data_IF_750425490653
#
_entry.id   IF_750425490653
#
_cell.length_a   1.000
_cell.length_b   1.000
_cell.length_c   1.000
_cell.angle_alpha   90.00
_cell.angle_beta   90.00
_cell.angle_gamma   90.00
#
_symmetry.space_group_name_H-M   'P 1'
#
loop_
_entity.id
_entity.type
_entity.pdbx_description
1 polymer ?
#
# COMPACT_ATOMS: atom_id res chain seq x y z
N UNK A 1 -65.04 -50.74 -12.20
CA UNK A 1 -64.90 -49.61 -12.64
C UNK A 1 -64.19 -49.48 -11.18
N UNK A 2 -62.56 -49.02 -11.60
CA UNK A 2 -61.64 -48.62 -10.80
C UNK A 2 -61.12 -47.25 -10.85
N UNK A 3 -61.44 -46.20 -9.95
CA UNK A 3 -61.08 -44.69 -10.07
C UNK A 3 -59.77 -44.49 -9.90
N UNK A 4 -58.61 -44.27 -10.38
CA UNK A 4 -57.38 -44.05 -10.25
C UNK A 4 -57.39 -42.61 -9.91
N UNK A 5 -57.16 -42.34 -8.94
CA UNK A 5 -56.65 -40.63 -8.51
C UNK A 5 -55.35 -40.71 -8.67
N UNK A 6 -54.65 -39.93 -9.44
CA UNK A 6 -53.77 -38.83 -10.12
C UNK A 6 -53.11 -38.02 -9.06
N UNK A 7 -52.25 -38.18 -7.85
CA UNK A 7 -52.05 -36.70 -7.18
C UNK A 7 -50.75 -36.02 -7.64
N UNK A 8 -51.14 -35.20 -8.20
CA UNK A 8 -49.98 -34.35 -8.62
C UNK A 8 -49.16 -33.58 -7.40
N UNK A 9 -48.07 -34.31 -7.50
CA UNK A 9 -47.37 -33.64 -6.40
C UNK A 9 -46.20 -32.22 -7.20
N UNK A 10 -46.56 -30.69 -6.82
CA UNK A 10 -46.07 -29.82 -7.18
C UNK A 10 -44.31 -29.58 -6.38
N UNK A 11 -43.65 -29.92 -6.58
CA UNK A 11 -42.44 -29.64 -6.17
C UNK A 11 -42.06 -27.94 -6.47
N UNK A 12 -42.29 -27.32 -5.35
CA UNK A 12 -41.38 -25.97 -5.60
C UNK A 12 -40.00 -25.74 -5.21
N UNK A 13 -39.18 -25.92 -6.25
CA UNK A 13 -38.06 -25.25 -6.13
C UNK A 13 -38.09 -23.68 -5.89
N UNK A 14 -37.60 -23.70 -3.87
CA UNK A 14 -37.26 -22.39 -3.80
C UNK A 14 -35.58 -22.00 -4.38
N UNK A 15 -35.38 -21.13 -5.22
CA UNK A 15 -34.36 -20.74 -5.28
C UNK A 15 -33.67 -19.83 -4.49
N UNK A 16 -32.96 -20.23 -3.50
CA UNK A 16 -32.50 -19.66 -2.58
C UNK A 16 -31.08 -18.71 -3.49
N UNK A 17 -31.30 -17.88 -3.53
CA UNK A 17 -30.46 -16.57 -4.82
C UNK A 17 -30.08 -16.20 -3.38
N UNK A 18 -28.89 -16.83 -2.93
CA UNK A 18 -27.79 -16.21 -2.21
C UNK A 18 -27.28 -14.82 -2.76
N UNK A 19 -27.21 -13.62 -1.58
CA UNK A 19 -26.74 -12.26 -2.04
C UNK A 19 -25.23 -13.16 -2.70
N UNK A 20 -24.76 -11.96 -3.54
CA UNK A 20 -23.10 -12.24 -3.68
C UNK A 20 -22.91 -11.56 -3.01
N UNK A 21 -22.33 -11.29 -1.77
CA UNK A 21 -21.65 -10.53 -0.56
C UNK A 21 -20.53 -9.91 -1.58
N UNK A 22 -20.35 -8.73 -1.68
CA UNK A 22 -19.15 -8.64 -2.41
C UNK A 22 -18.34 -8.28 -1.23
N UNK A 23 -17.38 -9.19 -1.15
CA UNK A 23 -16.58 -9.74 -0.27
C UNK A 23 -15.32 -8.38 -0.39
N UNK A 24 -15.67 -7.45 1.01
CA UNK A 24 -14.92 -6.54 1.16
C UNK A 24 -12.97 -7.04 1.29
N UNK A 25 -12.91 -6.39 0.58
CA UNK A 25 -11.45 -7.11 0.12
C UNK A 25 -10.36 -6.75 1.64
N UNK A 26 -10.09 -7.08 2.16
CA UNK A 26 -8.79 -6.72 3.06
C UNK A 26 -7.22 -6.54 2.97
N UNK A 27 -6.35 -5.47 2.88
CA UNK A 27 -5.28 -5.81 2.96
C UNK A 27 -4.29 -5.57 4.38
N UNK A 28 -4.72 -6.89 4.98
CA UNK A 28 -4.09 -6.58 6.54
C UNK A 28 -2.30 -6.41 6.53
N UNK A 29 -2.10 -5.69 7.23
CA UNK A 29 -0.42 -5.58 7.65
C UNK A 29 -0.02 -6.48 7.68
N UNK A 30 1.28 -6.86 7.21
CA UNK A 30 2.38 -7.86 7.05
C UNK A 30 3.67 -7.48 6.84
N UNK A 31 4.27 -8.20 7.97
CA UNK A 31 6.21 -7.98 7.82
C UNK A 31 6.62 -9.39 8.10
N UNK A 32 6.53 -10.01 6.65
CA UNK A 32 6.87 -11.34 6.41
C UNK A 32 8.48 -11.49 7.05
N UNK A 33 9.49 -10.47 7.07
CA UNK A 33 11.12 -10.27 7.63
C UNK A 33 11.13 -10.13 9.14
N UNK A 34 9.82 -10.31 9.86
CA UNK A 34 9.88 -10.61 11.67
C UNK A 34 10.86 -10.83 12.01
N UNK A 35 11.20 -12.44 11.71
CA UNK A 35 11.61 -13.83 11.89
C UNK A 35 13.34 -13.29 11.79
N UNK A 36 13.58 -12.46 10.39
CA UNK A 36 15.06 -12.63 9.60
C UNK A 36 15.57 -11.61 10.80
N UNK A 37 16.73 -11.73 12.12
CA UNK A 37 16.98 -11.01 12.46
C UNK A 37 18.15 -9.98 12.02
N UNK A 38 18.64 -10.41 10.61
CA UNK A 38 19.85 -9.57 10.32
C UNK A 38 19.23 -8.24 9.51
N UNK A 39 17.47 -8.50 9.24
CA UNK A 39 16.67 -7.73 8.44
C UNK A 39 16.17 -6.98 9.55
N UNK A 40 16.12 -7.29 10.70
CA UNK A 40 15.99 -6.44 11.82
C UNK A 40 16.64 -5.53 12.44
N UNK A 41 18.36 -6.06 12.17
CA UNK A 41 19.31 -5.07 12.36
C UNK A 41 19.69 -4.02 11.31
N UNK A 42 19.76 -4.52 10.50
CA UNK A 42 19.65 -3.76 9.10
C UNK A 42 18.62 -2.65 9.32
N UNK A 43 17.33 -2.72 9.05
CA UNK A 43 16.01 -1.74 9.22
C UNK A 43 16.49 -0.63 10.55
N UNK A 44 16.57 -1.60 11.44
CA UNK A 44 17.39 -0.41 11.99
C UNK A 44 17.97 0.51 12.13
N UNK A 45 19.32 0.22 11.69
CA UNK A 45 20.73 0.68 10.79
C UNK A 45 19.68 1.80 9.90
N UNK A 46 19.24 0.98 8.89
CA UNK A 46 19.08 2.35 7.97
C UNK A 46 18.19 3.08 8.46
N UNK A 47 16.97 2.74 9.84
CA UNK A 47 15.93 4.17 10.09
C UNK A 47 16.93 5.19 10.81
N UNK A 48 17.65 4.73 11.60
CA UNK A 48 18.61 5.65 12.64
C UNK A 48 19.52 6.36 11.62
N UNK A 49 20.19 5.94 10.64
CA UNK A 49 20.68 6.72 9.41
C UNK A 49 19.82 7.54 8.64
N UNK A 50 18.66 7.32 8.44
CA UNK A 50 17.85 8.07 7.65
C UNK A 50 17.38 9.57 8.79
N UNK A 51 17.09 8.89 10.07
CA UNK A 51 16.64 10.21 10.58
C UNK A 51 17.77 11.15 11.28
N UNK A 52 19.39 10.57 11.35
CA UNK A 52 20.56 11.50 10.96
C UNK A 52 20.77 12.03 9.69
N UNK A 53 20.56 11.82 8.30
CA UNK A 53 20.48 12.10 7.23
C UNK A 53 22.01 12.02 7.03
N UNK A 54 22.19 10.48 7.28
CA UNK A 54 23.52 9.59 7.15
C UNK A 54 23.53 9.51 5.38
N UNK A 55 23.85 10.47 4.71
CA UNK A 55 23.98 10.11 3.19
C UNK A 55 24.99 9.16 2.86
N UNK A 56 25.85 8.90 3.53
CA UNK A 56 27.25 8.29 3.75
C UNK A 56 26.48 6.68 3.29
N UNK A 57 25.60 6.29 4.39
CA UNK A 57 25.48 5.00 5.29
C UNK A 57 24.21 4.70 3.80
N UNK A 58 23.29 5.31 3.54
CA UNK A 58 22.46 5.63 2.49
C UNK A 58 22.93 4.95 1.65
N UNK A 59 24.04 5.48 0.61
CA UNK A 59 24.74 5.23 -0.60
C UNK A 59 25.47 4.24 -0.76
N UNK A 60 25.77 3.86 0.55
CA UNK A 60 26.67 2.66 0.93
C UNK A 60 25.94 1.32 0.69
N UNK A 61 24.59 1.40 0.80
CA UNK A 61 23.46 0.01 0.91
C UNK A 61 23.14 -0.02 -0.76
N UNK A 62 23.32 0.95 -1.30
CA UNK A 62 22.71 1.10 -2.56
C UNK A 62 23.15 0.17 -3.58
N UNK A 63 22.44 -1.09 -4.27
CA UNK A 63 22.59 -1.97 -5.59
C UNK A 63 23.12 -0.77 -6.59
N UNK A 64 23.87 -1.03 -6.92
CA UNK A 64 24.71 -0.38 -8.34
C UNK A 64 23.72 -0.03 -9.43
N UNK A 65 22.72 -0.98 -9.35
CA UNK A 65 21.87 -0.84 -10.62
C UNK A 65 20.44 -0.69 -9.36
N UNK A 66 20.53 0.13 -8.51
CA UNK A 66 19.31 0.69 -8.30
C UNK A 66 18.08 1.22 -8.81
N UNK A 67 17.28 0.49 -9.05
CA UNK A 67 15.77 1.00 -9.48
C UNK A 67 15.28 2.63 -8.54
N UNK A 68 15.13 3.49 -9.45
CA UNK A 68 14.92 4.97 -9.00
C UNK A 68 13.61 5.24 -9.61
N UNK A 69 12.81 5.03 -10.66
CA UNK A 69 11.59 5.38 -11.48
C UNK A 69 10.90 4.09 -12.27
N UNK A 70 10.34 4.44 -12.85
CA UNK A 70 9.12 3.62 -14.11
C UNK A 70 9.59 3.41 -15.23
N UNK A 71 10.52 4.35 -15.39
CA UNK A 71 11.41 4.62 -16.96
C UNK A 71 12.46 3.88 -17.15
N UNK A 72 12.84 3.21 -16.36
CA UNK A 72 13.80 2.10 -16.45
C UNK A 72 15.26 3.08 -15.96
N UNK A 73 15.33 4.44 -15.39
CA UNK A 73 16.28 4.58 -14.71
C UNK A 73 17.80 4.34 -13.52
N UNK A 74 18.07 4.35 -13.83
CA UNK A 74 18.79 3.37 -13.02
C UNK A 74 20.48 3.64 -12.19
N UNK A 75 20.78 3.30 -11.27
CA UNK A 75 22.54 3.91 -10.47
C UNK A 75 22.58 4.32 -9.72
N UNK A 76 23.25 5.04 -8.76
CA UNK A 76 23.66 5.88 -7.63
C UNK A 76 23.95 6.95 -7.95
N UNK A 77 24.49 7.58 -8.71
CA UNK A 77 24.37 8.40 -9.01
C UNK A 77 23.16 9.23 -9.59
N UNK A 78 22.14 8.67 -10.36
CA UNK A 78 21.19 8.97 -10.91
C UNK A 78 20.10 8.65 -9.74
N UNK A 79 20.16 7.66 -8.58
CA UNK A 79 19.56 7.77 -6.69
C UNK A 79 19.40 9.45 -6.34
N UNK A 80 21.46 9.83 -6.76
CA UNK A 80 21.76 10.71 -5.49
C UNK A 80 20.91 12.06 -6.11
N UNK A 81 21.10 12.30 -7.81
CA UNK A 81 19.70 13.16 -8.15
C UNK A 81 18.73 13.31 -7.92
N UNK A 82 17.94 12.26 -8.25
CA UNK A 82 16.21 12.33 -8.20
C UNK A 82 16.12 12.46 -6.97
N UNK A 83 16.24 11.78 -5.49
CA UNK A 83 16.38 12.17 -4.46
C UNK A 83 17.06 13.61 -4.11
N UNK A 84 17.29 14.65 -4.23
CA UNK A 84 18.22 15.59 -4.26
C UNK A 84 18.96 15.40 -2.85
N UNK A 85 19.57 13.92 -2.77
CA UNK A 85 20.48 13.84 -1.73
C UNK A 85 21.64 14.26 -1.15
N UNK A 86 21.80 15.46 -1.35
CA UNK A 86 22.96 16.57 -1.27
C UNK A 86 22.46 18.07 -0.32
N UNK A 87 21.22 17.73 -0.94
CA UNK A 87 20.32 18.89 0.09
C UNK A 87 19.67 18.42 1.68
N UNK A 88 19.63 19.48 2.85
CA UNK A 88 19.03 18.69 4.00
C UNK A 88 17.91 18.64 3.80
N UNK A 89 16.87 19.01 2.92
CA UNK A 89 15.36 19.15 2.83
C UNK A 89 15.17 17.87 1.86
N UNK A 90 15.78 16.59 1.73
CA UNK A 90 15.45 16.09 0.36
C UNK A 90 14.46 14.89 0.87
N UNK A 91 13.13 15.44 -0.15
CA UNK A 91 12.37 14.21 -0.01
C UNK A 91 12.64 12.41 0.83
N UNK A 92 13.81 12.19 0.49
CA UNK A 92 14.26 10.87 1.19
C UNK A 92 14.13 10.73 2.74
N UNK A 93 13.96 11.33 3.54
CA UNK A 93 14.08 11.45 4.50
C UNK A 93 13.19 11.31 5.09
N UNK A 94 12.03 11.61 4.48
CA UNK A 94 10.41 11.58 5.07
C UNK A 94 9.88 10.18 4.16
N UNK A 95 9.92 10.23 2.54
CA UNK A 95 9.32 9.20 2.38
C UNK A 95 9.49 7.42 2.33
N UNK A 96 11.14 7.13 2.57
CA UNK A 96 11.93 6.30 3.11
C UNK A 96 11.38 5.92 4.62
N UNK A 97 11.25 6.35 5.82
CA UNK A 97 11.01 5.80 6.80
C UNK A 97 9.15 5.39 7.20
N UNK A 98 8.59 6.64 5.76
CA UNK A 98 7.37 6.03 5.75
C UNK A 98 6.60 4.85 5.06
N UNK A 99 7.86 4.26 3.83
CA UNK A 99 7.59 3.15 3.26
C UNK A 99 7.64 1.56 4.04
N UNK A 100 8.70 2.06 5.12
CA UNK A 100 9.96 0.91 6.21
C UNK A 100 8.66 0.73 7.30
N UNK A 101 7.72 1.53 7.68
CA UNK A 101 7.07 1.61 8.65
C UNK A 101 5.76 0.32 8.37
N UNK A 102 5.66 0.85 7.68
CA UNK A 102 4.18 -0.44 7.30
C UNK A 102 4.59 -1.48 6.55
N UNK A 103 5.76 -2.16 7.12
CA UNK A 103 6.10 -3.80 7.39
C UNK A 103 6.28 -4.12 5.51
N UNK A 104 7.23 -5.45 5.35
CA UNK A 104 7.68 -5.66 4.12
C UNK A 104 7.26 -6.97 4.12
N UNK A 105 7.29 -6.84 2.52
CA UNK A 105 6.49 -8.73 1.79
C UNK A 105 7.92 -8.87 0.83
N UNK A 106 8.08 -10.08 0.58
CA UNK A 106 8.39 -10.88 -0.68
C UNK A 106 7.80 -10.68 -1.58
N UNK A 107 8.15 -9.81 -2.70
CA UNK A 107 8.15 -10.15 -4.07
C UNK A 107 8.98 -11.23 -4.36
N UNK A 108 7.92 -12.29 -5.66
CA UNK A 108 8.62 -13.51 -6.31
C UNK A 108 8.24 -13.07 -7.44
N UNK A 109 9.41 -12.93 -8.60
CA UNK A 109 10.16 -12.47 -9.60
C UNK A 109 10.19 -14.15 -10.26
N UNK A 110 9.71 -14.74 -11.47
CA UNK A 110 10.47 -15.72 -11.33
C UNK A 110 11.86 -15.00 -12.89
N UNK A 111 12.82 -15.78 -12.42
CA UNK A 111 14.26 -15.80 -12.75
C UNK A 111 15.00 -14.60 -12.29
N UNK A 112 14.93 -14.11 -10.59
CA UNK A 112 15.24 -13.06 -10.01
C UNK A 112 15.04 -13.50 -8.59
N UNK A 113 16.72 -12.85 -7.76
CA UNK A 113 16.22 -12.98 -6.43
C UNK A 113 14.86 -12.47 -6.15
N UNK A 114 14.67 -13.27 -4.85
CA UNK A 114 13.77 -12.41 -4.22
C UNK A 114 13.76 -11.21 -3.15
N UNK A 115 12.60 -10.59 -3.88
CA UNK A 115 13.00 -9.05 -3.29
C UNK A 115 12.07 -9.03 -1.41
N UNK A 116 12.93 -8.16 -0.92
CA UNK A 116 11.67 -8.00 0.47
C UNK A 116 11.15 -6.59 -0.10
N UNK A 117 10.09 -6.26 0.14
CA UNK A 117 9.92 -4.87 -0.56
C UNK A 117 9.02 -4.04 0.57
N UNK A 118 9.08 -3.04 1.10
CA UNK A 118 8.13 -2.04 2.17
C UNK A 118 7.81 -1.31 1.01
N UNK A 119 6.66 -0.57 1.27
CA UNK A 119 5.50 -1.37 2.50
C UNK A 119 5.16 -2.45 1.68
N UNK A 120 4.47 -3.53 2.28
CA UNK A 120 3.99 -4.91 2.18
C UNK A 120 2.91 -4.66 0.77
N UNK A 121 2.16 -3.70 0.31
CA UNK A 121 1.27 -3.16 -0.28
C UNK A 121 1.76 -3.74 -1.57
N UNK A 122 2.24 -3.50 -2.05
CA UNK A 122 2.55 -4.20 -3.24
C UNK A 122 2.97 -5.24 -3.73
N UNK A 123 3.47 -5.75 -2.86
CA UNK A 123 3.42 -7.30 -2.90
C UNK A 123 2.53 -8.26 -2.65
N UNK A 124 1.60 -8.00 -2.15
CA UNK A 124 0.09 -8.63 -1.72
C UNK A 124 -0.60 -7.99 -1.98
N UNK A 125 -1.02 -6.96 -3.01
CA UNK A 125 -2.05 -6.41 -3.91
C UNK A 125 -2.66 -7.65 -4.71
N UNK A 126 -4.16 -7.67 -4.55
CA UNK A 126 -4.73 -8.64 -5.66
C UNK A 126 -4.83 -8.17 -6.99
N UNK A 127 -4.05 -9.71 -7.53
CA UNK A 127 -3.44 -9.22 -9.08
C UNK A 127 -5.07 -8.68 -9.92
N UNK A 128 -6.70 -9.34 -9.41
CA UNK A 128 -7.78 -8.79 -10.29
C UNK A 128 -8.33 -7.04 -9.64
N UNK A 129 -6.97 -6.53 -9.06
CA UNK A 129 -7.94 -5.20 -9.20
C UNK A 129 -6.39 -4.01 -8.87
N UNK A 130 -7.37 -3.32 -10.38
CA UNK A 130 -6.54 -2.09 -10.75
C UNK A 130 -5.53 -1.23 -9.82
N UNK A 131 -4.41 -1.32 -9.88
CA UNK A 131 -3.83 -0.42 -8.80
C UNK A 131 -3.96 0.89 -9.03
N UNK A 132 -4.19 1.48 -9.89
CA UNK A 132 -4.65 2.68 -10.33
C UNK A 132 -6.39 3.20 -10.39
N UNK A 133 -6.70 2.05 -9.78
CA UNK A 133 -8.12 2.95 -9.60
C UNK A 133 -8.51 2.31 -7.86
N UNK A 134 -7.95 2.29 -6.87
CA UNK A 134 -8.10 1.73 -5.43
C UNK A 134 -6.81 2.29 -5.31
N UNK A 135 -7.19 2.59 -3.58
CA UNK A 135 -6.20 2.41 -2.84
C UNK A 135 -6.73 1.38 -1.19
N UNK A 136 -5.52 1.10 -0.72
CA UNK A 136 -5.82 0.40 0.55
C UNK A 136 -6.04 1.45 1.98
N UNK A 137 -6.55 1.09 2.58
CA UNK A 137 -6.84 1.43 3.91
C UNK A 137 -5.37 0.79 5.20
N UNK A 138 -5.10 1.99 5.58
CA UNK A 138 -3.45 1.36 6.41
C UNK A 138 -3.31 1.38 7.62
N UNK A 139 -4.66 2.40 8.31
CA UNK A 139 -5.00 2.09 9.17
C UNK A 139 -6.29 0.93 9.71
N UNK A 140 -6.26 0.83 11.55
CA UNK A 140 -7.36 0.07 11.93
C UNK A 140 -8.31 1.52 12.32
N UNK A 141 -9.55 1.30 11.98
CA UNK A 141 -10.76 2.45 12.40
C UNK A 141 -10.72 3.53 11.77
N UNK A 142 -10.30 3.82 10.64
CA UNK A 142 -10.19 4.92 9.79
C UNK A 142 -11.31 5.60 9.82
N UNK A 143 -11.63 6.93 9.98
CA UNK A 143 -12.89 7.08 9.67
C UNK A 143 -13.18 8.31 8.15
N UNK A 144 -14.10 7.39 7.58
CA UNK A 144 -14.62 7.91 6.55
C UNK A 144 -15.66 9.51 6.65
N UNK A 145 -15.38 10.70 6.17
CA UNK A 145 -16.16 11.97 6.89
C UNK A 145 -17.13 12.30 5.31
N UNK A 146 -17.85 12.63 5.81
CA UNK A 146 -18.69 13.14 4.86
C UNK A 146 -18.33 14.66 3.96
N UNK A 147 -16.86 15.18 4.17
CA UNK A 147 -16.53 16.07 3.68
C UNK A 147 -14.95 15.99 3.95
N UNK A 148 -13.93 16.61 3.54
CA UNK A 148 -12.46 16.74 3.77
C UNK A 148 -12.51 17.88 4.76
N UNK A 149 -12.70 17.42 6.19
CA UNK A 149 -12.77 18.43 7.53
C UNK A 149 -12.56 16.97 8.60
N UNK A 150 -12.07 16.85 9.52
CA UNK A 150 -11.99 16.75 10.75
C UNK A 150 -13.57 16.37 11.36
N UNK A 151 -13.68 17.85 11.68
CA UNK A 151 -14.81 17.67 12.13
C UNK A 151 -16.73 17.55 11.18
N UNK A 152 -16.00 17.14 9.83
CA UNK A 152 -17.48 16.60 9.19
C UNK A 152 -18.22 15.48 10.04
N UNK A 153 -19.04 15.18 9.88
CA UNK A 153 -20.10 13.83 10.10
C UNK A 153 -19.22 12.46 9.66
N UNK A 154 -18.79 11.34 10.25
CA UNK A 154 -18.64 10.10 10.32
C UNK A 154 -19.39 9.32 9.32
N UNK A 155 -18.80 8.85 8.63
CA UNK A 155 -20.03 8.00 7.88
C UNK A 155 -19.86 6.75 7.31
N UNK A 156 -18.99 6.20 7.70
CA UNK A 156 -18.44 4.95 7.55
C UNK A 156 -16.99 4.59 9.05
N UNK A 157 -16.60 3.56 8.83
CA UNK A 157 -15.48 3.07 9.61
C UNK A 157 -14.82 2.04 8.90
N UNK A 158 -13.20 2.09 8.63
CA UNK A 158 -12.48 1.22 7.54
C UNK A 158 -11.56 0.71 8.56
N UNK A 159 -10.99 -0.76 8.05
CA UNK A 159 -10.01 -1.15 8.50
C UNK A 159 -9.22 -1.79 7.88
N UNK A 160 -8.01 -1.81 6.95
CA UNK A 160 -7.15 -2.15 6.02
C UNK A 160 -8.20 -2.37 4.73
N UNK A 161 -9.36 -2.06 4.84
CA UNK A 161 -10.00 -1.86 3.49
C UNK A 161 -9.19 -1.85 2.30
N UNK A 162 -9.41 -1.96 0.97
CA UNK A 162 -9.08 -1.96 0.02
C UNK A 162 -10.39 -1.23 -1.10
N UNK A 163 -10.56 0.21 -1.15
CA UNK A 163 -11.51 1.25 -1.26
C UNK A 163 -11.50 1.56 -2.58
N UNK A 164 -12.11 1.79 -3.69
CA UNK A 164 -12.09 2.71 -5.39
C UNK A 164 -11.60 4.19 -5.21
N UNK A 165 -10.51 4.57 -5.44
CA UNK A 165 -10.56 6.13 -5.65
C UNK A 165 -11.25 6.87 -6.14
N UNK A 166 -11.43 8.05 -5.99
CA UNK A 166 -12.53 8.84 -6.56
C UNK A 166 -11.09 9.93 -6.98
N UNK A 167 -10.77 10.36 -6.24
CA UNK A 167 -9.78 11.39 -6.24
C UNK A 167 -8.78 11.45 -4.93
N UNK A 168 -7.41 12.03 -5.16
CA UNK A 168 -6.09 11.65 -4.34
C UNK A 168 -6.11 13.73 -3.41
N UNK A 169 -5.37 13.77 -2.46
CA UNK A 169 -4.59 14.76 -2.26
C UNK A 169 -5.74 16.03 -2.62
N UNK A 170 -6.78 15.97 -2.26
CA UNK A 170 -8.21 16.53 -1.92
C UNK A 170 -7.80 17.72 -0.14
N UNK A 171 -7.89 18.79 -0.79
CA UNK A 171 -7.69 20.02 -0.04
C UNK A 171 -8.35 19.96 1.27
N UNK A 172 -8.27 20.31 2.75
CA UNK A 172 -8.82 20.35 3.63
C UNK A 172 -9.84 21.78 3.47
N UNK A 173 -11.41 21.60 3.75
CA UNK A 173 -11.93 22.51 3.97
C UNK A 173 -11.88 24.13 5.04
N UNK A 174 -10.41 23.84 5.55
CA UNK A 174 -10.10 24.76 6.38
C UNK A 174 -9.07 25.11 5.38
N UNK A 175 -8.86 26.63 5.04
CA UNK A 175 -7.71 26.91 4.07
C UNK A 175 -6.11 26.90 4.87
N UNK A 176 -6.11 27.14 5.88
CA UNK A 176 -4.95 26.82 6.74
C UNK A 176 -4.36 25.79 7.27
N UNK A 177 -5.50 24.53 7.11
CA UNK A 177 -5.39 23.46 7.44
C UNK A 177 -3.68 22.62 6.41
N UNK A 178 -2.62 22.10 6.93
CA UNK A 178 -2.04 21.65 6.03
C UNK A 178 -2.60 20.22 5.77
N UNK A 179 -3.39 19.22 6.30
CA UNK A 179 -3.85 17.81 6.03
C UNK A 179 -4.79 17.86 4.98
N UNK A 180 -4.40 17.12 4.06
CA UNK A 180 -4.61 16.38 2.62
C UNK A 180 -5.89 14.90 3.29
N UNK A 181 -6.89 15.16 2.11
CA UNK A 181 -7.54 14.09 2.12
C UNK A 181 -8.00 13.24 0.61
N UNK A 182 -8.13 11.73 0.65
CA UNK A 182 -8.53 10.90 -0.01
C UNK A 182 -9.96 10.73 -0.16
N UNK A 183 -10.74 11.11 -1.72
CA UNK A 183 -11.66 11.23 -1.89
C UNK A 183 -12.55 9.25 -1.91
N UNK A 184 -12.88 8.31 -1.56
CA UNK A 184 -13.11 7.32 -1.35
C UNK A 184 -14.47 7.13 -2.28
N UNK A 185 -14.64 6.06 -2.73
CA UNK A 185 -16.38 5.85 -3.10
C UNK A 185 -16.72 4.27 -1.90
N UNK A 186 -17.86 4.84 -1.29
CA UNK A 186 -18.52 3.84 -0.49
C UNK A 186 -20.13 2.97 -1.25
N UNK A 187 -20.25 1.87 -0.57
CA UNK A 187 -21.73 1.38 -1.28
C UNK A 187 -22.76 2.32 -1.30
N UNK A 188 -22.38 3.66 -0.13
CA UNK A 188 -23.59 4.31 0.00
C UNK A 188 -23.29 5.75 -0.70
N UNK A 189 -22.23 6.13 -1.47
CA UNK A 189 -21.95 7.64 -2.00
C UNK A 189 -20.55 7.84 -1.56
N UNK A 190 -20.11 8.71 -1.84
CA UNK A 190 -18.52 8.82 -1.37
C UNK A 190 -18.43 9.59 -0.20
N UNK A 191 -17.16 9.68 0.49
CA UNK A 191 -16.64 10.21 1.37
C UNK A 191 -14.94 10.55 1.19
N UNK A 192 -14.64 11.14 2.39
CA UNK A 192 -13.19 11.41 2.39
C UNK A 192 -12.58 10.82 4.06
N UNK A 193 -11.62 10.55 3.86
CA UNK A 193 -10.12 9.60 4.69
C UNK A 193 -9.09 10.30 4.50
N UNK A 194 -8.68 10.77 5.54
CA UNK A 194 -7.19 11.48 5.83
C UNK A 194 -6.00 10.81 5.06
N UNK A 195 -5.28 11.56 4.23
CA UNK A 195 -4.24 11.12 3.38
C UNK A 195 -3.38 10.12 4.12
N UNK A 196 -3.29 10.28 5.13
CA UNK A 196 -1.68 8.95 6.15
C UNK A 196 -2.45 7.79 6.45
N UNK A 197 -4.26 7.78 6.36
CA UNK A 197 -4.65 6.84 6.57
C UNK A 197 -5.17 5.56 5.62
N UNK A 198 -4.32 6.42 4.18
CA UNK A 198 -4.90 5.54 2.81
C UNK A 198 -3.69 5.53 1.71
N UNK A 199 -3.20 4.76 1.33
CA UNK A 199 -2.41 4.52 0.39
C UNK A 199 -2.59 3.59 -0.60
N UNK A 200 -2.18 4.60 -2.04
CA UNK A 200 -1.59 3.95 -3.39
C UNK A 200 -0.53 2.93 -3.34
N UNK A 201 -0.85 1.16 -3.51
CA UNK A 201 0.27 0.36 -4.15
C UNK A 201 0.92 0.95 -5.19
N UNK A 202 0.94 1.62 -5.87
CA UNK A 202 2.05 2.49 -6.97
C UNK A 202 2.37 3.41 -6.30
N UNK A 203 2.59 3.85 -4.89
CA UNK A 203 3.44 5.09 -4.27
C UNK A 203 5.35 3.87 -4.42
N UNK A 204 5.75 5.11 -3.77
CA UNK A 204 6.93 4.55 -3.16
C UNK A 204 7.27 3.46 -2.73
N UNK A 205 8.06 2.74 -3.27
CA UNK A 205 8.47 1.23 -2.74
C UNK A 205 10.18 0.92 -2.25
N UNK A 206 10.49 0.93 -1.19
CA UNK A 206 11.68 0.46 -1.22
C UNK A 206 12.18 -0.96 -0.96
N UNK A 207 12.77 -1.41 -2.30
CA UNK A 207 13.24 -3.06 -2.10
C UNK A 207 14.57 -3.39 -2.09
N UNK A 208 14.64 -4.44 -1.46
CA UNK A 208 15.80 -4.97 -0.65
C UNK A 208 15.90 -6.41 -1.39
N UNK A 209 17.32 -7.16 -1.23
CA UNK A 209 17.92 -8.63 -1.64
C UNK A 209 18.97 -8.48 -0.38
N UNK A 210 19.19 -10.04 0.19
CA UNK A 210 19.80 -10.66 1.20
C UNK A 210 21.06 -10.99 0.10
N UNK A 211 22.13 -10.13 0.13
CA UNK A 211 23.53 -10.61 0.20
C UNK A 211 24.89 -11.42 0.87
N UNK A 212 25.72 -12.00 0.57
CA UNK A 212 26.98 -12.16 1.33
C UNK A 212 27.34 -11.40 2.13
N UNK A 213 27.45 -9.74 1.76
CA UNK A 213 28.13 -9.21 2.43
C UNK A 213 26.84 -8.14 2.84
N UNK A 214 25.46 -8.44 3.08
CA UNK A 214 24.51 -8.00 3.60
C UNK A 214 23.33 -7.44 2.81
N UNK A 215 22.55 -6.64 2.91
CA UNK A 215 21.35 -5.89 2.40
C UNK A 215 21.30 -5.19 1.92
N UNK A 216 21.18 -4.76 0.35
CA UNK A 216 21.17 -4.40 -0.32
C UNK A 216 19.47 -3.55 -0.92
N UNK A 217 19.89 -2.35 -1.18
CA UNK A 217 18.25 -1.54 -1.41
C UNK A 217 18.78 -1.63 -3.20
N UNK A 218 17.78 -2.54 -3.99
CA UNK A 218 17.32 -2.74 -5.31
C UNK A 218 16.62 -1.55 -6.06
N UNK A 219 15.72 -1.29 -4.85
CA UNK A 219 14.95 0.01 -5.80
C UNK A 219 14.20 0.77 -4.08
N UNK A 220 14.41 2.28 -5.02
CA UNK A 220 13.66 3.32 -4.37
C UNK A 220 12.58 4.13 -5.21
N UNK A 221 11.56 3.56 -5.55
CA UNK A 221 10.64 4.25 -6.53
C UNK A 221 9.07 3.71 -6.39
N UNK A 222 8.27 4.63 -7.27
CA UNK A 222 6.84 4.71 -7.43
C UNK A 222 7.06 2.88 -8.16
N UNK A 223 5.89 2.26 -7.53
CA UNK A 223 5.55 0.42 -8.14
C UNK A 223 4.81 0.42 -9.26
N UNK A 224 4.68 1.62 -9.76
CA UNK A 224 3.49 1.39 -11.46
C UNK A 224 4.40 1.53 -12.31
N UNK A 225 5.11 0.38 -12.77
CA UNK A 225 5.77 0.21 -13.95
C UNK A 225 6.41 -1.00 -14.87
#
# INVERSE_FOLDING_TARGET
>A
MSRLTILLVVLVMATFSSPLRSQERKLEPVDEATRDLSWAHFKNRLLDAVMKRDRKFVLGILDRNVRIGVDGVRGVDEFRKQWHLDADDSPLWRDLPSALFLGAAYMKREGRPRELCAPYLLAQWPRSMDPHAYGAIIAKDALVKAAPSSDSPTLATLSYDIVPVADWEVADKAPDFPQKWTRVKLKTGEGYVPEEQIRSPIEQVACFVKTESGWRMTAFAPAGG
#
